data_IF_106408180063
#
_entry.id   IF_106408180063
#
_cell.length_a   1.000
_cell.length_b   1.000
_cell.length_c   1.000
_cell.angle_alpha   90.00
_cell.angle_beta   90.00
_cell.angle_gamma   90.00
#
_symmetry.space_group_name_H-M   'P 1'
#
loop_
_entity.id
_entity.type
_entity.pdbx_description
1 polymer ?
#
# COMPACT_ATOMS: atom_id res chain seq x y z
N UNK A 1 -9.56 -14.83 22.93
CA UNK A 1 -9.39 -13.55 21.96
C UNK A 1 -10.50 -12.71 22.37
N UNK A 2 -10.77 -11.57 22.93
CA UNK A 2 -12.14 -10.75 22.20
C UNK A 2 -12.21 -9.97 20.90
N UNK A 3 -13.35 -10.27 20.96
CA UNK A 3 -13.71 -9.25 19.69
C UNK A 3 -12.86 -7.68 19.41
N UNK A 4 -12.27 -7.46 20.28
CA UNK A 4 -11.78 -6.08 20.29
C UNK A 4 -10.75 -6.12 20.27
N UNK A 5 -10.00 -7.13 20.16
CA UNK A 5 -8.82 -7.79 19.60
C UNK A 5 -8.39 -6.78 18.35
N UNK A 6 -9.63 -7.29 17.16
CA UNK A 6 -9.22 -6.76 16.04
C UNK A 6 -9.49 -5.37 15.37
N UNK A 7 -9.71 -4.71 16.53
CA UNK A 7 -10.24 -3.50 16.61
C UNK A 7 -9.03 -2.40 17.20
N UNK A 8 -8.99 -1.09 16.34
CA UNK A 8 -7.74 -0.04 16.79
C UNK A 8 -8.91 0.88 16.73
N UNK A 9 -10.02 1.17 18.20
CA UNK A 9 -10.36 1.99 18.22
C UNK A 9 -10.14 2.95 19.23
N UNK A 10 -10.74 4.00 18.97
CA UNK A 10 -10.14 5.67 18.87
C UNK A 10 -8.27 5.79 19.01
N UNK A 11 -8.22 4.78 17.87
CA UNK A 11 -6.58 5.01 17.79
C UNK A 11 -6.60 6.48 16.65
N UNK A 12 -5.82 6.78 15.96
CA UNK A 12 -5.40 7.73 15.08
C UNK A 12 -4.15 7.41 14.12
N UNK A 13 -5.30 6.71 12.84
CA UNK A 13 -4.09 6.77 12.06
C UNK A 13 -3.96 7.57 10.84
N UNK A 14 -2.62 8.04 9.99
CA UNK A 14 -2.28 9.07 9.09
C UNK A 14 -1.87 7.61 7.75
N UNK A 15 -2.66 8.11 6.69
CA UNK A 15 -2.80 7.61 5.45
C UNK A 15 -2.40 7.98 4.13
N UNK A 16 -1.26 7.99 4.10
CA UNK A 16 -0.36 8.79 2.56
C UNK A 16 -0.62 7.81 1.30
N UNK A 17 -1.21 8.76 0.20
CA UNK A 17 -2.44 8.62 -0.89
C UNK A 17 -3.72 7.80 -0.39
N UNK A 18 -4.07 8.54 0.71
CA UNK A 18 -5.35 7.81 1.50
C UNK A 18 -6.81 8.11 -0.09
N UNK A 19 -6.38 8.84 -0.87
CA UNK A 19 -7.52 9.86 -1.26
C UNK A 19 -7.78 8.55 -2.22
N UNK A 20 -7.10 7.21 -2.48
CA UNK A 20 -8.06 6.83 -3.56
C UNK A 20 -6.93 4.85 -3.75
N UNK A 21 -7.27 4.13 -4.18
CA UNK A 21 -6.61 2.62 -4.78
C UNK A 21 -6.07 2.43 -3.18
N UNK A 22 -5.27 1.61 -3.40
CA UNK A 22 -5.08 0.33 -1.66
C UNK A 22 -5.39 2.17 -0.89
N UNK A 23 -4.89 3.06 -0.60
CA UNK A 23 -4.64 3.84 0.72
C UNK A 23 -6.07 3.94 0.97
N UNK A 24 -7.25 4.52 0.08
CA UNK A 24 -8.35 4.33 0.61
C UNK A 24 -9.03 3.09 0.98
N UNK A 25 -9.02 2.08 0.45
CA UNK A 25 -9.30 0.49 0.61
C UNK A 25 -8.50 0.54 2.14
N UNK A 26 -7.60 0.75 2.63
CA UNK A 26 -7.11 0.66 4.44
C UNK A 26 -7.22 2.11 4.62
N UNK A 27 -7.68 3.42 4.74
CA UNK A 27 -7.81 3.98 5.29
C UNK A 27 -9.93 3.73 6.00
N UNK A 28 -10.61 3.18 5.08
CA UNK A 28 -11.53 3.11 5.17
C UNK A 28 -11.91 1.64 6.27
N UNK A 29 -10.86 1.34 6.20
CA UNK A 29 -10.50 -0.12 6.87
C UNK A 29 -10.40 -0.12 8.09
N UNK A 30 -9.78 0.54 8.44
CA UNK A 30 -8.80 1.52 9.74
C UNK A 30 -9.77 2.23 10.47
N UNK A 31 -10.93 2.66 9.50
CA UNK A 31 -12.29 3.62 10.30
C UNK A 31 -13.30 2.55 10.43
N UNK A 32 -13.83 1.19 10.02
CA UNK A 32 -14.04 0.77 9.78
C UNK A 32 -14.01 -0.25 11.60
N UNK A 33 -12.71 -0.42 11.71
CA UNK A 33 -12.24 -1.38 12.83
C UNK A 33 -12.13 -0.06 14.13
N UNK A 34 -12.10 1.27 13.92
CA UNK A 34 -12.62 2.24 14.71
C UNK A 34 -11.82 3.62 14.98
N UNK A 35 -10.67 3.26 13.65
CA UNK A 35 -9.75 4.53 14.07
C UNK A 35 -10.39 5.71 13.62
N UNK A 36 -9.67 6.92 13.89
CA UNK A 36 -9.80 8.05 13.30
C UNK A 36 -8.87 8.62 12.71
N UNK A 37 -9.47 8.74 11.13
CA UNK A 37 -8.06 9.26 9.51
C UNK A 37 -7.75 10.10 9.71
N UNK A 38 -6.57 10.99 9.62
CA UNK A 38 -5.93 11.41 9.04
C UNK A 38 -5.76 10.97 7.17
N UNK A 39 -6.08 11.31 6.52
CA UNK A 39 -6.43 10.94 5.02
C UNK A 39 -5.29 12.19 3.73
N UNK A 40 -4.28 11.82 3.61
CA UNK A 40 -3.35 12.33 3.07
C UNK A 40 -3.16 12.07 1.58
N UNK A 41 -3.41 13.16 0.74
CA UNK A 41 -3.63 13.14 -1.16
C UNK A 41 -2.90 13.94 -1.69
N UNK A 42 -2.55 14.43 -2.95
CA UNK A 42 -2.19 15.45 -3.57
C UNK A 42 -3.67 15.76 -4.26
N UNK A 43 -4.59 14.70 -4.68
CA UNK A 43 -5.92 15.34 -5.07
C UNK A 43 -6.71 15.62 -3.76
N UNK A 44 -7.31 17.20 -3.82
CA UNK A 44 -7.88 16.97 -2.54
C UNK A 44 -9.25 16.64 -2.66
N UNK A 45 -9.96 16.92 -3.50
CA UNK A 45 -11.44 16.39 -4.05
C UNK A 45 -11.26 14.52 -3.34
N UNK A 46 -10.00 14.15 -3.47
CA UNK A 46 -10.24 12.30 -3.36
C UNK A 46 -9.75 12.89 -1.94
N UNK A 47 -9.14 13.42 -1.24
CA UNK A 47 -8.71 13.43 0.46
C UNK A 47 -10.03 13.61 0.83
N UNK A 48 -10.58 14.97 0.38
CA UNK A 48 -12.07 15.13 0.87
C UNK A 48 -13.46 14.38 1.41
N UNK A 49 -13.18 13.46 -0.35
CA UNK A 49 -14.17 11.93 -0.53
C UNK A 49 -14.02 11.20 0.62
N UNK A 50 -12.93 10.48 0.43
CA UNK A 50 -12.47 9.49 1.45
C UNK A 50 -12.41 10.12 2.73
N UNK A 51 -12.53 11.29 3.41
CA UNK A 51 -12.56 12.07 4.81
C UNK A 51 -14.23 11.69 5.10
N UNK A 52 -15.45 12.05 3.85
CA UNK A 52 -16.37 11.80 4.26
C UNK A 52 -16.89 10.46 4.44
N UNK A 53 -16.48 9.99 3.91
CA UNK A 53 -16.43 8.16 3.84
C UNK A 53 -16.35 7.87 5.28
N UNK A 54 -15.27 8.57 6.21
CA UNK A 54 -14.71 8.04 7.22
C UNK A 54 -15.87 8.28 8.19
N UNK A 55 -16.30 9.79 8.37
CA UNK A 55 -17.26 10.20 8.73
C UNK A 55 -18.18 9.34 8.65
N UNK A 56 -18.64 9.10 7.58
CA UNK A 56 -20.18 8.45 7.32
C UNK A 56 -19.94 7.14 8.78
N UNK A 57 -18.71 6.57 8.82
CA UNK A 57 -18.57 5.39 9.34
C UNK A 57 -18.53 5.65 11.09
N UNK A 58 -19.12 7.29 11.11
CA UNK A 58 -18.89 7.64 12.87
C UNK A 58 -17.84 7.76 13.48
N UNK A 59 -16.65 7.92 12.67
CA UNK A 59 -14.84 8.10 12.68
C UNK A 59 -14.44 9.81 12.23
N UNK A 60 -13.57 10.09 13.26
CA UNK A 60 -13.38 11.28 13.18
C UNK A 60 -12.48 11.45 11.79
N UNK A 61 -12.53 12.50 10.94
CA UNK A 61 -11.57 12.72 9.72
C UNK A 61 -10.88 13.49 9.86
N UNK A 62 -9.44 13.73 9.13
CA UNK A 62 -8.73 15.02 8.31
C UNK A 62 -8.25 14.93 6.84
N UNK A 63 -8.83 15.47 5.81
CA UNK A 63 -8.48 15.92 4.80
C UNK A 63 -7.04 16.57 5.04
N UNK A 64 -5.62 16.06 4.14
CA UNK A 64 -4.66 17.00 3.80
C UNK A 64 -4.58 16.44 2.98
N UNK A 65 -3.95 17.96 2.16
CA UNK A 65 -3.36 17.78 0.71
C UNK A 65 -2.22 18.56 0.88
N UNK A 66 -1.34 17.12 0.28
CA UNK A 66 0.46 17.50 0.22
C UNK A 66 0.82 16.72 -1.13
N UNK A 67 1.92 17.45 -1.71
CA UNK A 67 2.41 16.18 -2.38
C UNK A 67 3.76 15.25 -1.65
N UNK A 68 3.54 14.13 -1.66
CA UNK A 68 4.35 13.06 -0.84
C UNK A 68 6.31 13.58 -1.29
N UNK A 69 6.27 14.07 -2.05
CA UNK A 69 7.62 13.78 -3.16
C UNK A 69 8.03 15.71 -2.33
N UNK A 70 7.52 16.43 -1.52
CA UNK A 70 8.15 17.34 -1.28
C UNK A 70 8.21 16.99 0.57
N UNK A 71 9.37 17.18 1.03
CA UNK A 71 9.21 16.90 2.36
C UNK A 71 8.75 17.57 3.46
N UNK A 72 9.05 18.69 2.86
CA UNK A 72 7.98 20.20 4.21
C UNK A 72 7.13 19.56 3.92
N UNK A 73 6.39 19.63 2.45
CA UNK A 73 4.70 19.89 2.84
C UNK A 73 4.42 18.33 3.92
N UNK A 74 5.38 17.04 3.40
CA UNK A 74 4.63 15.63 4.48
C UNK A 74 4.76 16.25 6.14
N UNK A 75 5.46 17.14 6.25
CA UNK A 75 6.22 17.58 7.71
C UNK A 75 5.01 18.41 8.32
N UNK A 76 4.75 19.12 7.34
CA UNK A 76 3.38 20.00 7.61
C UNK A 76 1.64 19.25 8.05
N UNK A 77 1.83 18.63 6.91
CA UNK A 77 0.68 17.68 7.13
C UNK A 77 0.85 16.68 8.39
N UNK A 78 2.17 16.07 8.70
CA UNK A 78 1.94 15.24 10.41
C UNK A 78 1.57 16.29 11.18
N UNK A 79 2.34 17.74 11.11
CA UNK A 79 1.87 18.10 12.40
C UNK A 79 0.70 18.83 12.57
N UNK A 80 -0.16 18.74 11.63
CA UNK A 80 -1.67 19.22 11.76
C UNK A 80 -2.54 18.47 11.64
N UNK A 81 -2.13 16.72 11.81
CA UNK A 81 -2.58 15.75 11.92
C UNK A 81 -2.75 15.80 13.80
N UNK A 82 -1.34 16.15 13.96
CA UNK A 82 -1.04 15.65 15.62
C UNK A 82 -1.83 16.64 16.50
N UNK A 83 -1.76 18.57 15.45
CA UNK A 83 -2.62 19.10 16.48
C UNK A 83 -3.80 19.42 16.29
N UNK A 84 -4.54 18.32 15.27
CA UNK A 84 -5.76 18.03 15.23
C UNK A 84 -6.03 16.90 16.72
N UNK A 85 -5.61 15.59 16.16
CA UNK A 85 -5.76 15.20 17.39
C UNK A 85 -4.55 14.24 18.65
N UNK A 86 -3.91 15.20 18.70
CA UNK A 86 -3.18 15.03 20.23
C UNK A 86 -1.94 13.90 19.78
N UNK A 87 -2.30 13.12 19.09
CA UNK A 87 -1.60 11.44 18.75
C UNK A 87 -1.55 11.37 17.21
N UNK A 88 -0.69 10.27 17.08
CA UNK A 88 -0.54 9.12 15.78
C UNK A 88 -0.48 7.83 16.39
N UNK A 89 -1.01 7.12 15.85
CA UNK A 89 -0.84 5.75 16.48
C UNK A 89 -0.53 4.81 15.53
N UNK A 90 -1.08 4.96 14.40
CA UNK A 90 -1.22 4.08 13.04
C UNK A 90 -0.49 5.04 12.03
N UNK A 91 0.93 4.62 10.95
CA UNK A 91 1.24 5.15 10.05
C UNK A 91 0.96 4.34 8.92
N UNK A 92 0.28 4.69 8.05
CA UNK A 92 0.63 3.29 6.39
C UNK A 92 1.17 4.67 5.23
N UNK A 93 2.40 4.01 5.07
CA UNK A 93 3.19 4.67 3.85
C UNK A 93 2.52 4.10 2.73
N UNK A 94 1.51 4.40 2.26
CA UNK A 94 1.09 3.88 0.61
C UNK A 94 1.00 4.57 -0.14
N UNK A 95 1.68 6.28 -0.05
CA UNK A 95 1.88 7.29 -1.29
C UNK A 95 2.74 6.30 -2.10
N UNK A 96 2.56 6.22 -2.93
CA UNK A 96 3.56 5.52 -4.33
C UNK A 96 3.23 6.06 -6.23
N UNK A 97 4.06 5.72 -6.88
CA UNK A 97 3.54 5.51 -8.31
C UNK A 97 4.34 4.87 -9.03
N UNK A 98 4.08 4.08 -10.26
CA UNK A 98 4.90 3.44 -11.00
C UNK A 98 4.29 3.84 -12.81
N UNK A 99 5.88 4.07 -13.25
CA UNK A 99 5.04 4.19 -14.80
C UNK A 99 6.89 3.42 -15.26
N UNK A 100 6.08 1.88 -15.60
CA UNK A 100 7.10 1.06 -16.90
C UNK A 100 7.36 1.37 -17.87
N UNK A 101 8.78 1.14 -18.29
CA UNK A 101 9.33 1.68 -19.35
C UNK A 101 10.93 0.75 -19.24
N UNK A 102 11.60 0.50 -19.84
CA UNK A 102 12.70 0.03 -20.40
C UNK A 102 13.56 0.56 -19.56
N UNK A 103 14.97 0.60 -19.22
CA UNK A 103 15.37 1.01 -18.03
C UNK A 103 16.27 1.50 -18.78
N UNK A 104 16.90 1.91 -20.24
CA UNK A 104 17.69 2.46 -20.92
C UNK A 104 17.08 3.24 -21.68
N UNK A 105 15.83 3.48 -21.34
CA UNK A 105 14.95 4.12 -22.03
C UNK A 105 14.26 5.42 -21.03
N UNK A 106 14.87 5.44 -19.96
CA UNK A 106 14.19 6.00 -18.36
C UNK A 106 15.50 7.41 -18.40
N UNK A 107 14.84 8.68 -18.07
CA UNK A 107 16.06 9.43 -18.15
C UNK A 107 16.63 9.35 -16.48
N UNK A 108 17.16 10.42 -15.90
CA UNK A 108 18.17 10.47 -14.70
C UNK A 108 16.83 11.26 -13.74
N UNK A 109 15.87 12.49 -14.47
CA UNK A 109 14.65 13.27 -13.72
C UNK A 109 13.51 11.75 -13.55
N UNK A 110 13.42 11.14 -14.73
CA UNK A 110 12.48 9.61 -13.68
C UNK A 110 12.44 8.92 -13.33
N UNK A 111 14.15 8.45 -12.60
CA UNK A 111 14.51 7.64 -11.49
C UNK A 111 14.78 8.65 -10.67
N UNK A 112 14.89 9.79 -10.34
CA UNK A 112 14.91 10.77 -9.08
C UNK A 112 13.10 10.56 -9.31
N UNK A 113 12.33 10.89 -9.49
CA UNK A 113 10.49 11.01 -8.92
C UNK A 113 10.42 9.32 -8.63
N UNK A 114 10.73 8.64 -9.31
CA UNK A 114 10.43 7.44 -8.79
C UNK A 114 10.69 7.02 -7.13
N UNK A 115 12.47 7.27 -6.56
CA UNK A 115 13.48 7.55 -5.55
C UNK A 115 12.35 8.42 -4.65
N UNK A 116 11.72 9.35 -5.09
CA UNK A 116 11.01 10.60 -4.38
C UNK A 116 9.40 10.19 -3.65
N UNK A 117 9.11 9.87 -4.79
CA UNK A 117 7.42 9.09 -4.28
C UNK A 117 7.40 7.87 -4.01
N UNK A 118 8.44 6.86 -3.69
CA UNK A 118 8.40 5.45 -3.55
C UNK A 118 9.65 5.16 -2.16
N UNK A 119 10.01 6.06 -1.93
CA UNK A 119 11.18 5.80 -0.71
C UNK A 119 11.03 6.85 0.07
N UNK A 120 11.77 8.25 -0.86
CA UNK A 120 12.44 9.52 -0.10
C UNK A 120 11.15 9.78 0.79
N UNK A 121 9.44 10.30 0.61
CA UNK A 121 8.21 10.22 0.86
C UNK A 121 8.01 9.33 2.06
N UNK A 122 8.84 7.70 2.39
CA UNK A 122 8.18 7.17 3.15
C UNK A 122 8.93 7.45 4.42
N UNK A 123 10.45 8.02 4.10
CA UNK A 123 11.41 8.55 5.17
C UNK A 123 10.65 9.32 5.97
N UNK A 124 10.76 10.20 4.88
CA UNK A 124 10.25 11.62 5.45
C UNK A 124 8.67 11.33 7.02
N UNK A 125 7.75 11.04 5.64
CA UNK A 125 6.57 10.47 7.13
C UNK A 125 7.15 9.76 8.24
N UNK A 126 8.30 8.57 7.93
CA UNK A 126 8.02 7.55 9.01
C UNK A 126 8.98 8.01 10.40
N UNK A 127 10.20 9.29 9.77
CA UNK A 127 10.73 9.73 10.87
C UNK A 127 10.13 11.02 11.84
N UNK A 128 8.79 11.48 11.31
CA UNK A 128 8.48 12.73 12.06
C UNK A 128 7.15 11.83 13.01
N UNK A 129 6.39 10.91 12.25
CA UNK A 129 5.00 10.18 12.83
C UNK A 129 6.16 9.69 14.06
N UNK A 130 7.36 8.83 14.07
CA UNK A 130 7.77 7.80 14.83
C UNK A 130 8.73 9.47 15.93
N UNK A 131 8.61 10.52 15.90
CA UNK A 131 8.78 11.27 16.96
C UNK A 131 7.76 11.86 18.00
N UNK A 132 6.48 11.85 17.32
CA UNK A 132 5.36 11.76 17.84
C UNK A 132 4.76 10.31 18.92
N UNK A 133 4.82 8.96 18.37
CA UNK A 133 4.89 7.68 18.96
C UNK A 133 5.53 8.23 20.34
N UNK A 134 7.13 8.41 19.97
CA UNK A 134 8.19 8.06 21.12
C UNK A 134 7.60 9.10 21.81
N UNK A 135 7.37 10.56 21.61
CA UNK A 135 6.77 11.64 22.56
C UNK A 135 5.53 11.07 23.65
N UNK A 136 4.59 10.51 23.07
CA UNK A 136 3.39 10.33 23.45
C UNK A 136 3.50 8.58 24.07
N UNK A 137 4.71 7.96 23.82
CA UNK A 137 4.94 6.77 25.06
C UNK A 137 3.88 5.73 24.93
N UNK A 138 3.30 5.34 24.09
CA UNK A 138 2.23 4.68 23.46
C UNK A 138 2.89 3.46 22.70
N UNK A 139 3.28 3.53 22.08
CA UNK A 139 4.26 2.52 20.89
C UNK A 139 3.51 3.16 19.91
N UNK A 140 3.29 1.95 18.74
CA UNK A 140 2.41 2.53 17.21
C UNK A 140 2.83 0.98 16.09
N UNK A 141 1.81 1.41 15.36
CA UNK A 141 2.18 0.71 14.54
C UNK A 141 2.75 1.57 12.84
N UNK A 142 3.39 0.80 12.43
CA UNK A 142 3.96 1.38 11.15
C UNK A 142 3.34 0.69 9.80
N UNK A 143 2.58 0.67 9.01
CA UNK A 143 2.58 -0.26 8.00
C UNK A 143 2.90 0.52 6.63
N UNK A 144 3.93 -0.10 5.86
CA UNK A 144 5.10 0.04 4.71
C UNK A 144 3.97 -0.77 3.60
N UNK A 145 3.59 0.00 2.37
CA UNK A 145 2.67 -0.43 1.08
C UNK A 145 3.65 -1.02 0.20
N UNK A 146 4.50 -1.67 0.30
CA UNK A 146 5.53 -2.27 -0.89
C UNK A 146 4.82 -2.51 -1.92
N UNK A 147 5.64 -4.19 -2.60
CA UNK A 147 5.34 -4.70 -3.84
C UNK A 147 5.56 -5.56 -3.69
N UNK A 148 5.35 -6.87 -4.49
CA UNK A 148 5.49 -8.03 -4.46
C UNK A 148 6.82 -7.93 -5.52
N UNK A 149 6.48 -6.85 -6.11
CA UNK A 149 7.77 -6.29 -7.22
C UNK A 149 9.33 -5.76 -6.29
N UNK A 150 9.19 -5.39 -4.87
CA UNK A 150 10.29 -5.26 -4.21
C UNK A 150 10.81 -6.62 -3.87
N UNK A 151 10.19 -8.30 -4.15
CA UNK A 151 10.56 -9.02 -3.65
C UNK A 151 11.23 -9.97 -4.88
N UNK A 152 11.06 -9.81 -6.13
CA UNK A 152 11.21 -10.62 -7.49
C UNK A 152 12.35 -9.55 -8.52
N UNK A 153 12.10 -10.27 -9.63
CA UNK A 153 12.67 -9.49 -10.74
C UNK A 153 11.24 -8.81 -11.15
N UNK A 154 11.41 -7.65 -11.81
CA UNK A 154 10.53 -6.93 -12.45
C UNK A 154 10.58 -6.12 -13.65
N UNK A 155 11.24 -6.43 -14.72
CA UNK A 155 11.14 -6.35 -16.00
C UNK A 155 10.00 -4.79 -16.49
N UNK A 156 10.89 -3.92 -16.96
CA UNK A 156 10.36 -2.74 -17.19
C UNK A 156 10.46 -1.44 -15.99
N UNK A 157 10.35 -1.90 -14.44
CA UNK A 157 10.24 -1.55 -13.66
C UNK A 157 11.10 -1.18 -12.23
N UNK A 158 12.42 -1.55 -13.02
CA UNK A 158 13.91 -1.01 -12.06
C UNK A 158 13.97 -0.71 -11.42
N UNK A 159 13.64 0.90 -11.15
CA UNK A 159 13.92 1.52 -10.34
C UNK A 159 12.41 1.64 -9.59
N UNK A 160 11.67 1.44 -9.54
CA UNK A 160 10.16 0.83 -8.84
C UNK A 160 10.35 -0.47 -7.92
N UNK A 161 11.10 -1.24 -8.78
CA UNK A 161 11.39 -2.74 -8.11
C UNK A 161 12.24 -2.01 -6.79
N UNK A 162 13.50 -1.58 -6.97
CA UNK A 162 14.46 -0.96 -6.39
C UNK A 162 14.01 -0.77 -4.87
N UNK A 163 13.03 0.53 -5.30
CA UNK A 163 12.57 1.29 -3.76
C UNK A 163 11.36 0.58 -3.04
N UNK A 164 10.74 -0.36 -3.81
CA UNK A 164 10.29 -1.31 -2.95
C UNK A 164 10.83 -2.48 -2.47
N UNK A 165 11.85 -2.78 -3.05
CA UNK A 165 12.93 -3.88 -2.21
C UNK A 165 13.97 -2.89 -0.93
N UNK A 166 14.21 -1.81 -0.88
CA UNK A 166 14.92 -0.94 -0.81
C UNK A 166 13.86 -0.52 1.37
N UNK A 167 12.25 -0.08 0.66
CA UNK A 167 10.99 -0.39 1.83
C UNK A 167 11.56 -1.70 2.28
N UNK A 168 11.52 -2.36 2.14
CA UNK A 168 11.58 -4.01 2.85
C UNK A 168 12.63 -4.25 3.81
N UNK A 169 13.44 -3.31 3.48
CA UNK A 169 15.15 -3.54 4.14
C UNK A 169 15.16 -2.65 4.99
N UNK A 170 14.13 -1.43 5.16
CA UNK A 170 14.02 -0.13 6.08
C UNK A 170 13.04 -0.38 6.94
N UNK A 171 12.07 -1.32 6.80
CA UNK A 171 10.90 -2.29 7.21
C UNK A 171 11.42 -2.77 8.26
N UNK A 172 12.52 -3.96 8.18
CA UNK A 172 13.14 -4.31 8.84
C UNK A 172 14.08 -3.94 10.03
N UNK A 173 14.65 -2.75 9.13
CA UNK A 173 15.67 -2.33 10.51
C UNK A 173 15.04 -1.44 11.41
N UNK A 174 13.84 -0.66 10.97
CA UNK A 174 12.94 0.47 11.76
C UNK A 174 12.32 -0.53 12.95
N UNK A 175 12.08 -2.09 12.21
CA UNK A 175 11.54 -2.82 13.04
C UNK A 175 12.35 -3.22 14.82
N UNK A 176 13.71 -2.94 14.72
CA UNK A 176 15.03 -3.39 15.44
C UNK A 176 14.87 -1.83 15.97
N UNK A 177 15.22 -0.77 14.96
CA UNK A 177 15.38 0.69 16.14
C UNK A 177 14.36 1.02 16.90
N UNK A 178 13.00 1.07 16.56
CA UNK A 178 11.67 1.58 16.95
C UNK A 178 11.45 0.45 18.24
N UNK A 179 11.64 -0.56 18.09
CA UNK A 179 11.19 -2.07 18.92
C UNK A 179 11.35 -1.16 20.70
N UNK A 180 12.48 -0.82 21.17
CA UNK A 180 12.51 0.04 22.07
C UNK A 180 11.29 0.78 22.84
N UNK A 181 10.34 1.45 21.88
CA UNK A 181 9.04 2.51 22.27
C UNK A 181 8.13 1.75 22.05
N UNK A 182 8.35 -0.15 21.82
CA UNK A 182 6.99 -0.32 21.68
C UNK A 182 6.27 -0.03 19.95
N UNK A 183 6.74 0.48 19.54
CA UNK A 183 6.39 0.49 17.91
C UNK A 183 6.91 -0.72 16.85
N UNK A 184 5.88 -1.14 16.28
CA UNK A 184 6.01 -2.16 15.52
C UNK A 184 6.24 -1.63 13.67
N UNK A 185 6.76 -1.88 13.00
CA UNK A 185 7.35 -1.75 11.62
C UNK A 185 6.90 -3.17 11.20
N UNK A 186 6.14 -2.94 10.23
CA UNK A 186 5.64 -3.90 8.69
C UNK A 186 5.60 -3.45 7.66
N UNK A 187 5.50 -4.33 6.97
CA UNK A 187 5.09 -4.38 5.39
C UNK A 187 4.21 -5.29 4.82
N UNK A 188 2.94 -4.63 4.02
CA UNK A 188 2.45 -5.47 3.22
C UNK A 188 2.73 -5.46 1.75
N UNK A 189 2.35 -6.29 0.83
CA UNK A 189 3.58 -6.89 -0.51
C UNK A 189 1.99 -7.15 -1.25
N UNK A 190 1.56 -5.82 -1.91
CA UNK A 190 0.49 -6.17 -2.95
C UNK A 190 0.77 -6.62 -4.38
N UNK A 191 -0.33 -7.10 -4.79
CA UNK A 191 -0.07 -7.68 -6.44
C UNK A 191 -1.33 -7.46 -7.23
N UNK A 192 -1.24 -6.97 -8.33
CA UNK A 192 -2.56 -7.44 -9.23
C UNK A 192 -4.42 -6.68 -8.38
N UNK A 193 -3.85 -5.70 -7.50
CA UNK A 193 -4.51 -4.92 -7.08
C UNK A 193 -5.57 -4.09 -7.80
N UNK A 194 -7.23 -4.15 -7.98
CA UNK A 194 -7.84 -3.48 -9.01
C UNK A 194 -8.14 -2.05 -8.36
N UNK A 195 -7.58 -1.09 -8.82
CA UNK A 195 -7.66 0.53 -8.42
C UNK A 195 -7.79 1.36 -9.51
N UNK A 196 -8.50 2.50 -9.20
CA UNK A 196 -8.80 3.49 -10.28
C UNK A 196 -7.82 3.75 -11.33
N UNK A 197 -6.47 4.21 -10.44
CA UNK A 197 -5.27 4.31 -11.68
C UNK A 197 -5.09 3.41 -12.90
N UNK A 198 -5.01 1.76 -12.18
CA UNK A 198 -4.90 0.84 -13.12
C UNK A 198 -6.62 0.55 -13.89
N UNK A 199 -7.26 1.48 -13.78
CA UNK A 199 -8.66 1.33 -14.64
C UNK A 199 -8.92 2.97 -15.45
N UNK A 200 -7.51 3.20 -15.34
CA UNK A 200 -7.51 4.43 -16.10
C UNK A 200 -7.60 6.11 -15.45
N UNK A 201 -8.42 5.99 -14.57
CA UNK A 201 -8.49 7.13 -13.12
C UNK A 201 -7.77 7.98 -12.47
N UNK A 202 -6.55 8.05 -13.16
CA UNK A 202 -5.75 8.42 -12.50
C UNK A 202 -5.47 9.93 -11.79
N UNK A 203 -6.43 10.87 -11.93
CA UNK A 203 -6.78 12.19 -11.45
C UNK A 203 -8.57 12.61 -11.35
N UNK A 204 -8.77 13.66 -10.48
CA UNK A 204 -10.30 13.94 -10.44
C UNK A 204 -10.85 12.80 -9.25
N UNK A 205 -11.91 13.10 -9.29
CA UNK A 205 -12.85 12.22 -8.18
C UNK A 205 -12.65 10.65 -8.60
N UNK A 206 -12.60 9.46 -7.72
CA UNK A 206 -12.84 8.13 -8.16
C UNK A 206 -14.14 7.85 -8.88
N UNK A 207 -14.12 7.65 -10.13
CA UNK A 207 -15.78 7.57 -10.28
C UNK A 207 -15.39 5.54 -11.31
N UNK A 208 -16.06 5.06 -10.49
CA UNK A 208 -15.86 3.45 -11.23
C UNK A 208 -16.87 3.32 -12.66
N UNK A 209 -17.83 4.25 -13.05
CA UNK A 209 -18.44 4.07 -14.60
C UNK A 209 -17.32 4.85 -15.52
N UNK A 210 -15.92 5.48 -15.17
CA UNK A 210 -15.46 5.50 -16.18
C UNK A 210 -14.01 4.91 -16.30
N UNK A 211 -13.78 3.29 -15.84
CA UNK A 211 -13.07 2.73 -15.55
C UNK A 211 -13.25 2.03 -16.91
N UNK A 212 -11.53 1.51 -17.60
CA UNK A 212 -11.80 0.72 -18.20
C UNK A 212 -11.04 -0.89 -17.97
N UNK A 213 -12.07 -1.77 -18.31
CA UNK A 213 -11.65 -2.76 -17.91
C UNK A 213 -10.53 -3.82 -19.29
N UNK A 214 -10.14 -4.64 -19.01
CA UNK A 214 -8.79 -5.25 -19.95
C UNK A 214 -10.32 -6.39 -21.38
N UNK A 215 -9.65 -6.84 -21.85
CA UNK A 215 -10.30 -7.82 -22.79
C UNK A 215 -10.54 -9.04 -22.10
N UNK A 216 -11.40 -9.62 -22.87
CA UNK A 216 -11.54 -10.64 -22.27
C UNK A 216 -10.77 -12.16 -21.60
N UNK A 217 -9.44 -12.07 -22.58
CA UNK A 217 -8.62 -12.63 -22.95
C UNK A 217 -7.15 -12.28 -22.15
N UNK A 218 -7.32 -10.73 -21.68
CA UNK A 218 -6.34 -9.99 -21.13
C UNK A 218 -6.73 -10.50 -19.48
N UNK A 219 -8.13 -10.82 -19.47
CA UNK A 219 -8.57 -10.81 -18.20
C UNK A 219 -8.48 -13.00 -17.89
N UNK A 220 -8.34 -13.16 -18.67
CA UNK A 220 -8.45 -14.61 -18.59
C UNK A 220 -6.99 -14.73 -18.20
N UNK A 221 -5.84 -14.51 -19.08
CA UNK A 221 -4.83 -14.51 -18.36
C UNK A 221 -3.98 -14.28 -17.29
N UNK A 222 -4.49 -13.11 -16.52
CA UNK A 222 -4.16 -12.49 -15.59
C UNK A 222 -4.52 -13.32 -14.59
N UNK A 223 -5.56 -13.95 -14.64
CA UNK A 223 -6.71 -14.83 -13.52
C UNK A 223 -6.03 -16.19 -14.03
N UNK A 224 -5.06 -16.58 -15.20
CA UNK A 224 -4.19 -18.10 -14.93
C UNK A 224 -2.79 -17.81 -13.89
N UNK A 225 -2.19 -16.25 -14.13
CA UNK A 225 -1.24 -16.01 -13.66
C UNK A 225 -1.42 -15.83 -12.14
N UNK A 226 -2.17 -15.66 -11.21
CA UNK A 226 -2.82 -15.09 -9.95
C UNK A 226 -3.43 -17.09 -9.48
N UNK A 227 -2.50 -17.58 -8.65
CA UNK A 227 -3.21 -18.77 -8.42
C UNK A 227 -4.58 -18.71 -7.66
N UNK A 228 -4.68 -18.13 -7.11
CA UNK A 228 -6.25 -17.51 -6.52
C UNK A 228 -7.56 -17.17 -7.70
N UNK A 229 -6.76 -17.54 -8.79
CA UNK A 229 -7.77 -17.02 -9.65
C UNK A 229 -8.35 -15.87 -10.24
N UNK A 230 -8.21 -15.06 -9.48
CA UNK A 230 -8.90 -13.08 -9.33
C UNK A 230 -7.90 -12.00 -9.40
N UNK A 231 -7.96 -11.00 -9.75
CA UNK A 231 -7.51 -9.41 -9.39
C UNK A 231 -7.73 -9.39 -7.58
N UNK A 232 -6.89 -9.04 -6.63
CA UNK A 232 -7.33 -8.09 -5.61
C UNK A 232 -8.04 -7.54 -5.44
N UNK A 233 -8.90 -7.02 -4.46
CA UNK A 233 -9.41 -5.95 -4.11
C UNK A 233 -9.04 -5.06 -3.25
N UNK A 234 -8.82 -3.65 -3.03
CA UNK A 234 -8.05 -2.74 -1.91
C UNK A 234 -8.90 -3.26 -0.62
N UNK A 235 -9.83 -3.72 -0.37
CA UNK A 235 -10.42 -4.21 1.16
C UNK A 235 -9.49 -5.10 1.46
N UNK A 236 -8.61 -6.08 0.46
CA UNK A 236 -7.89 -7.14 1.02
C UNK A 236 -6.58 -6.29 1.46
N UNK A 237 -6.39 -5.62 1.13
CA UNK A 237 -4.98 -4.73 1.57
C UNK A 237 -5.53 -3.81 2.73
N UNK A 238 -6.62 -3.42 3.29
CA UNK A 238 -6.95 -2.92 3.85
C UNK A 238 -7.01 -3.94 5.43
N UNK A 239 -7.71 -5.08 5.25
CA UNK A 239 -7.93 -5.94 5.90
C UNK A 239 -6.43 -6.14 6.74
N UNK A 240 -5.22 -6.49 5.69
CA UNK A 240 -4.00 -6.96 5.75
C UNK A 240 -3.33 -6.06 6.67
N UNK A 241 -3.60 -4.62 6.42
CA UNK A 241 -3.37 -3.58 7.15
C UNK A 241 -3.99 -3.02 8.92
N UNK A 242 -5.27 -3.58 9.12
CA UNK A 242 -5.83 -3.78 9.75
C UNK A 242 -5.64 -4.70 11.13
N UNK A 243 -4.97 -6.25 10.45
CA UNK A 243 -4.22 -7.03 11.29
C UNK A 243 -3.07 -6.67 11.84
N UNK A 244 -2.28 -5.99 10.75
CA UNK A 244 -0.50 -5.24 11.13
C UNK A 244 -0.93 -4.20 12.19
N UNK A 245 -1.80 -3.28 11.94
CA UNK A 245 -2.13 -2.38 13.36
C UNK A 245 -2.83 -2.83 14.54
N UNK A 246 -3.74 -3.66 14.60
CA UNK A 246 -4.23 -4.15 15.85
C UNK A 246 -2.98 -5.14 16.98
N UNK A 247 -4.06 -5.35 17.88
CA UNK A 247 -3.19 -6.24 18.96
C UNK A 247 -3.16 -7.69 18.34
N UNK A 248 -4.23 -8.46 17.37
CA UNK A 248 -3.66 -9.05 16.62
C UNK A 248 -2.31 -9.70 16.41
N UNK A 249 -1.57 -8.76 15.92
CA UNK A 249 -0.13 -8.51 15.32
C UNK A 249 0.93 -8.18 16.70
N UNK A 250 0.49 -7.82 17.53
CA UNK A 250 1.07 -7.68 19.15
C UNK A 250 2.58 -7.77 19.22
N UNK A 251 2.78 -9.19 18.69
CA UNK A 251 4.26 -9.54 18.73
C UNK A 251 4.89 -10.24 17.19
N UNK A 252 4.29 -9.27 16.46
CA UNK A 252 4.73 -9.44 15.09
C UNK A 252 5.29 -8.00 14.60
N UNK A 253 6.54 -8.10 14.38
CA UNK A 253 7.12 -6.76 13.98
C UNK A 253 8.37 -7.20 12.89
N UNK A 254 8.84 -6.37 11.51
CA UNK A 254 9.94 -6.78 10.51
C UNK A 254 9.36 -7.92 9.67
N UNK A 255 8.17 -7.71 9.54
CA UNK A 255 8.14 -8.91 8.13
C UNK A 255 7.28 -8.25 7.48
N UNK A 256 7.05 -8.78 6.54
CA UNK A 256 6.14 -8.46 4.74
C UNK A 256 5.50 -9.50 4.93
N UNK A 257 4.14 -9.12 4.91
CA UNK A 257 2.80 -10.16 4.40
C UNK A 257 2.30 -9.65 3.09
N UNK A 258 2.63 -11.17 2.06
CA UNK A 258 2.22 -10.76 0.68
C UNK A 258 0.91 -10.35 0.55
N UNK A 259 -0.36 -9.72 -0.15
CA UNK A 259 -1.60 -9.62 -0.22
C UNK A 259 -1.38 -9.67 -2.13
N UNK A 260 -1.36 -10.80 -2.32
CA UNK A 260 -0.75 -11.26 -3.51
C UNK A 260 -1.77 -12.42 -4.52
N UNK A 261 -3.17 -12.74 -3.79
CA UNK A 261 -3.23 -13.95 -4.11
C UNK A 261 -2.38 -15.25 -4.53
N UNK A 262 -1.47 -15.29 -4.25
CA UNK A 262 -0.19 -16.82 -4.22
C UNK A 262 0.50 -16.34 -5.10
N UNK A 263 0.51 -14.72 -6.42
CA UNK A 263 1.75 -14.82 -7.12
C UNK A 263 3.16 -14.80 -7.20
N UNK A 264 3.69 -14.40 -5.58
CA UNK A 264 4.57 -14.43 -5.19
C UNK A 264 5.18 -15.81 -5.42
N UNK A 265 4.37 -16.56 -4.34
CA UNK A 265 4.50 -17.72 -4.15
C UNK A 265 4.64 -19.14 -5.42
N UNK A 266 4.13 -18.48 -6.64
CA UNK A 266 3.60 -19.35 -7.66
C UNK A 266 5.30 -19.66 -8.32
N UNK A 267 6.41 -18.57 -8.09
CA UNK A 267 7.27 -18.46 -8.79
C UNK A 267 7.93 -19.50 -10.14
N UNK A 268 6.74 -18.86 -11.28
CA UNK A 268 6.41 -19.27 -12.46
C UNK A 268 5.40 -20.63 -12.92
N UNK A 269 4.75 -20.73 -11.56
CA UNK A 269 3.70 -22.06 -12.01
C UNK A 269 2.65 -20.92 -12.66
N UNK A 270 1.65 -21.46 -13.05
CA UNK A 270 0.70 -20.85 -13.53
C UNK A 270 -0.74 -21.78 -14.05
N UNK A 271 -1.66 -21.20 -14.29
CA UNK A 271 -2.91 -22.54 -14.74
C UNK A 271 -2.75 -22.31 -16.29
N UNK A 272 -2.91 -23.36 -16.88
CA UNK A 272 -3.26 -23.79 -18.52
C UNK A 272 -4.87 -23.30 -18.74
N UNK A 273 -5.33 -23.05 -20.10
CA UNK A 273 -6.68 -22.77 -20.34
C UNK A 273 -7.57 -23.93 -19.17
N UNK A 274 -7.01 -25.14 -19.10
CA UNK A 274 -7.86 -26.28 -18.49
C UNK A 274 -7.89 -26.19 -17.17
N UNK A 275 -6.94 -25.27 -16.74
CA UNK A 275 -6.76 -25.21 -14.73
C UNK A 275 -5.74 -26.10 -13.93
N UNK A 276 -5.24 -26.53 -15.01
CA UNK A 276 -3.69 -27.23 -14.87
C UNK A 276 -2.59 -26.61 -14.47
N UNK A 277 -1.78 -27.08 -13.71
CA UNK A 277 -0.76 -25.92 -13.55
C UNK A 277 0.43 -26.67 -13.97
N UNK A 278 0.87 -25.40 -14.82
CA UNK A 278 2.31 -25.74 -15.96
C UNK A 278 2.96 -24.71 -15.89
N UNK A 279 4.48 -25.20 -15.42
CA UNK A 279 5.63 -24.48 -15.60
C UNK A 279 5.88 -24.04 -16.87
N UNK A 280 6.03 -22.14 -16.91
CA UNK A 280 5.90 -21.77 -17.94
C UNK A 280 4.83 -22.19 -19.88
N UNK A 281 4.23 -21.09 -20.08
CA UNK A 281 3.70 -21.14 -21.15
C UNK A 281 4.35 -21.49 -22.63
N UNK A 282 5.42 -21.49 -22.37
CA UNK A 282 6.29 -21.47 -23.60
C UNK A 282 6.49 -23.05 -23.93
N UNK A 283 5.87 -23.87 -23.29
CA UNK A 283 5.93 -25.67 -23.48
C UNK A 283 4.86 -25.91 -24.47
N UNK A 284 3.59 -24.93 -24.86
CA UNK A 284 2.88 -24.45 -25.48
C UNK A 284 2.92 -24.35 -26.92
N UNK A 285 3.80 -23.72 -26.85
CA UNK A 285 4.84 -22.92 -28.26
C UNK A 285 5.43 -23.81 -28.66
N UNK A 286 6.01 -25.14 -28.29
CA UNK A 286 7.24 -26.27 -28.74
C UNK A 286 6.40 -27.12 -29.06
N UNK A 287 4.95 -27.45 -28.81
CA UNK A 287 3.99 -28.23 -29.88
C UNK A 287 3.20 -28.09 -30.84
N UNK A 288 3.34 -26.66 -31.75
CA UNK A 288 3.20 -25.91 -32.59
C UNK A 288 4.65 -25.76 -33.61
N UNK A 289 5.99 -26.41 -33.37
CA UNK A 289 6.58 -26.35 -34.10
C UNK A 289 6.83 -28.07 -34.73
N UNK A 290 6.14 -28.80 -35.04
CA UNK A 290 6.45 -29.94 -35.05
C UNK A 290 5.12 -29.69 -36.41
#
# INVERSE_FOLDING_TARGET
>A
MSNDDFLVSDQVALVTGGGGGIGAGIALALARAGAHVAVLDIEPVRAEQIAGEVEALGRQALPLVADVMDTEQVYAAIAAADERFGRIDILVNNAGGVNGRPFLKQSERSWRRHIDINLVSMLAATSETAKIMIREGRGGAIVNVSSIEGQRAAPYFAVYAACKAGMLSFTRTMALELSSYGIRVNAIAPDHTVTPGNRGNRTGPVDESQWTEGTPEMIDSTNRLIPLGREGHVDECGNAAVYLASKMSEYVTGVTLNVDGGTWASSGWMRDPEGRWVQNQGRVLVDDVT
#
